data_IF_283346790306
#
_entry.id   IF_283346790306
#
_cell.length_a   1.000
_cell.length_b   1.000
_cell.length_c   1.000
_cell.angle_alpha   90.00
_cell.angle_beta   90.00
_cell.angle_gamma   90.00
#
_symmetry.space_group_name_H-M   'P 1'
#
loop_
_entity.id
_entity.type
_entity.pdbx_description
1 polymer ?
#
# COMPACT_ATOMS: atom_id res chain seq x y z
N UNK A 1 -12.50 7.64 -9.48
CA UNK A 1 -11.70 6.45 -8.58
C UNK A 1 -10.78 6.98 -8.31
N UNK A 2 -11.04 6.67 -6.82
CA UNK A 2 -9.93 7.56 -6.16
C UNK A 2 -8.30 7.19 -6.48
N UNK A 3 -7.37 8.18 -6.92
CA UNK A 3 -6.32 8.25 -7.39
C UNK A 3 -5.45 9.80 -6.50
N UNK A 4 -4.21 9.88 -6.46
CA UNK A 4 -3.36 10.85 -5.60
C UNK A 4 -2.46 11.55 -6.56
N UNK A 5 -2.64 13.16 -6.06
CA UNK A 5 -2.29 13.75 -7.34
C UNK A 5 -1.39 14.90 -6.51
N UNK A 6 -0.23 14.72 -7.14
CA UNK A 6 0.99 15.74 -6.30
C UNK A 6 1.68 14.94 -5.45
N UNK A 7 1.86 13.52 -5.09
CA UNK A 7 2.90 13.11 -4.71
C UNK A 7 2.20 11.47 -4.54
N UNK A 8 2.52 10.92 -2.94
CA UNK A 8 2.34 10.07 -2.56
C UNK A 8 1.07 10.05 -1.11
N UNK A 9 0.76 8.57 -0.68
CA UNK A 9 0.03 9.51 0.77
C UNK A 9 0.83 9.56 1.60
N UNK A 10 2.04 9.79 1.87
CA UNK A 10 3.04 10.46 2.88
C UNK A 10 2.88 12.22 2.69
N UNK A 11 2.21 12.28 1.37
CA UNK A 11 2.43 13.74 1.13
C UNK A 11 0.97 14.11 1.26
N UNK A 12 0.05 13.62 0.78
CA UNK A 12 -1.43 13.61 1.32
C UNK A 12 -1.54 14.18 2.82
N UNK A 13 -0.79 13.05 3.68
CA UNK A 13 -0.83 13.05 5.04
C UNK A 13 -0.42 14.58 5.70
N UNK A 14 0.87 15.08 4.96
CA UNK A 14 1.61 16.07 4.85
C UNK A 14 0.71 17.51 4.63
N UNK A 15 -0.08 17.23 3.91
CA UNK A 15 -1.14 18.63 3.20
C UNK A 15 -0.75 18.75 2.02
N UNK A 16 0.72 18.09 1.11
CA UNK A 16 1.41 18.81 -0.10
C UNK A 16 1.02 17.46 -1.22
N UNK A 17 -0.04 16.44 -0.99
CA UNK A 17 -0.99 15.87 -2.16
C UNK A 17 -2.23 15.98 -1.69
N UNK A 18 -3.23 15.66 -2.73
CA UNK A 18 -4.56 15.44 -3.00
C UNK A 18 -5.38 14.23 -3.42
N UNK A 19 -5.89 13.65 -2.82
CA UNK A 19 -6.68 12.40 -3.31
C UNK A 19 -8.14 12.91 -3.64
N UNK A 20 -8.15 12.81 -5.78
CA UNK A 20 -9.20 12.92 -6.08
C UNK A 20 -10.26 11.87 -6.31
N UNK A 21 -11.23 11.76 -7.06
CA UNK A 21 -11.91 10.76 -7.71
C UNK A 21 -12.18 10.82 -9.44
N UNK A 22 -12.45 10.54 -9.79
CA UNK A 22 -12.59 10.72 -11.84
C UNK A 22 -13.40 11.83 -12.04
N UNK A 23 -14.31 12.38 -10.76
CA UNK A 23 -14.94 13.52 -11.52
C UNK A 23 -14.16 14.97 -10.56
N UNK A 24 -13.15 14.87 -10.07
CA UNK A 24 -11.90 15.43 -9.56
C UNK A 24 -12.75 16.22 -8.32
N UNK A 25 -13.48 15.69 -7.59
CA UNK A 25 -13.65 16.28 -6.22
C UNK A 25 -13.14 15.26 -5.59
N UNK A 26 -12.29 16.52 -4.24
CA UNK A 26 -11.48 16.18 -2.94
C UNK A 26 -11.71 15.20 -2.07
N UNK A 27 -11.32 14.16 -2.10
CA UNK A 27 -11.40 13.09 -1.21
C UNK A 27 -10.68 12.83 0.08
N UNK A 28 -9.98 13.73 -0.03
CA UNK A 28 -8.24 13.68 0.92
C UNK A 28 -8.94 13.83 2.22
N UNK A 29 -10.00 14.61 2.79
CA UNK A 29 -9.95 14.73 4.14
C UNK A 29 -10.44 13.21 4.81
N UNK A 30 -11.46 12.66 3.70
CA UNK A 30 -12.38 11.31 3.56
C UNK A 30 -11.37 10.23 3.72
N UNK A 31 -10.53 10.44 3.28
CA UNK A 31 -9.65 9.51 2.90
C UNK A 31 -8.74 9.36 4.35
N UNK A 32 -8.28 10.02 4.76
CA UNK A 32 -7.14 10.32 5.73
C UNK A 32 -8.03 10.05 6.86
N UNK A 33 -9.12 10.35 7.44
CA UNK A 33 -10.03 9.98 8.71
C UNK A 33 -10.45 8.40 8.77
N UNK A 34 -10.27 8.19 7.74
CA UNK A 34 -10.73 6.75 7.04
C UNK A 34 -9.26 5.46 7.44
N UNK A 35 -7.89 6.14 7.06
CA UNK A 35 -6.98 6.18 7.46
C UNK A 35 -6.66 6.27 8.82
N UNK A 36 -6.80 7.17 9.30
CA UNK A 36 -6.94 7.39 11.11
C UNK A 36 -7.90 6.33 11.74
N UNK A 37 -8.72 6.34 11.40
CA UNK A 37 -9.60 5.17 11.99
C UNK A 37 -9.13 3.80 11.93
N UNK A 38 -8.42 3.14 10.66
CA UNK A 38 -7.48 2.30 10.58
C UNK A 38 -6.43 1.85 11.46
N UNK A 39 -6.31 3.24 11.63
CA UNK A 39 -4.84 3.06 12.72
C UNK A 39 -4.91 3.15 14.11
N UNK A 40 -6.48 3.91 14.51
CA UNK A 40 -6.82 3.66 15.85
C UNK A 40 -7.02 2.09 16.18
N UNK A 41 -7.74 1.45 15.01
CA UNK A 41 -8.09 0.09 15.37
C UNK A 41 -7.05 -0.72 15.37
N UNK A 42 -6.36 -0.69 14.94
CA UNK A 42 -4.98 -1.42 14.74
C UNK A 42 -4.24 -1.32 15.90
N UNK A 43 -3.83 -0.19 16.67
CA UNK A 43 -3.05 0.29 17.67
C UNK A 43 -4.23 -0.87 19.04
N UNK A 44 -5.59 0.12 18.98
CA UNK A 44 -6.47 -0.88 19.71
C UNK A 44 -6.43 -2.25 20.02
N UNK A 45 -6.10 -3.23 18.95
CA UNK A 45 -5.78 -4.26 18.39
C UNK A 45 -4.40 -4.98 19.05
N UNK A 46 -3.33 -3.96 19.24
CA UNK A 46 -2.20 -4.59 19.10
C UNK A 46 -1.65 -5.04 18.09
N UNK A 47 -1.97 -4.77 16.58
CA UNK A 47 -1.74 -5.45 15.61
C UNK A 47 -0.09 -4.93 14.79
N UNK A 48 0.72 -6.23 15.13
CA UNK A 48 2.04 -6.48 14.96
C UNK A 48 2.43 -5.77 13.40
N UNK A 49 1.51 -5.94 12.49
CA UNK A 49 1.84 -6.30 11.10
C UNK A 49 0.38 -5.99 10.48
N UNK A 50 0.50 -5.43 9.20
CA UNK A 50 -1.17 -5.28 8.28
C UNK A 50 -0.09 -5.67 7.24
N UNK A 51 -1.24 -6.10 6.52
CA UNK A 51 -1.15 -6.72 5.25
C UNK A 51 -2.06 -6.35 4.64
N UNK A 52 -1.89 -5.17 3.00
CA UNK A 52 -2.59 -4.75 2.34
C UNK A 52 -2.35 -5.09 0.75
N UNK A 53 -3.28 -4.08 0.24
CA UNK A 53 -3.28 -4.84 -1.10
C UNK A 53 -2.66 -3.34 -1.72
N UNK A 54 -1.88 -3.45 -2.63
CA UNK A 54 -1.04 -2.98 -3.25
C UNK A 54 -1.49 -2.22 -4.49
N UNK A 55 -1.13 -0.88 -5.10
CA UNK A 55 -1.11 -0.37 -6.47
C UNK A 55 -2.62 0.50 -5.77
N UNK A 56 -3.12 0.76 -5.04
CA UNK A 56 -4.25 1.97 -4.72
C UNK A 56 -4.00 3.23 -3.61
N UNK A 57 -4.55 4.14 -3.80
CA UNK A 57 -4.74 5.77 -3.52
C UNK A 57 -5.09 5.21 -2.23
N UNK A 58 -5.40 4.54 -1.68
CA UNK A 58 -5.73 4.36 0.17
C UNK A 58 -4.40 3.07 1.01
N UNK A 59 -4.27 1.62 -0.01
CA UNK A 59 -3.93 0.95 0.46
C UNK A 59 -2.85 -0.01 -0.28
N UNK A 60 -2.10 1.36 -1.41
CA UNK A 60 -0.72 1.35 -1.80
C UNK A 60 0.32 1.38 -1.03
N UNK A 61 1.47 -0.35 -1.02
CA UNK A 61 2.73 -0.20 -0.03
C UNK A 61 3.96 -0.07 -0.25
N UNK A 62 3.93 -0.26 -1.85
CA UNK A 62 4.88 -0.62 -2.43
C UNK A 62 4.56 0.56 -3.96
N UNK A 63 3.72 0.72 -4.34
CA UNK A 63 3.19 0.98 -6.00
C UNK A 63 1.77 1.50 -5.51
N UNK A 64 1.35 3.00 -6.54
CA UNK A 64 0.25 3.40 -6.49
C UNK A 64 0.26 3.63 -7.78
N UNK A 65 -0.97 3.59 -8.37
CA UNK A 65 -1.45 4.25 -9.70
C UNK A 65 -1.11 5.63 -9.89
N UNK A 66 -0.77 6.30 -11.31
CA UNK A 66 -0.52 7.47 -11.26
C UNK A 66 -1.31 8.19 -12.33
N UNK A 67 -2.35 8.74 -11.51
CA UNK A 67 -3.77 8.69 -12.51
C UNK A 67 -4.46 7.90 -12.19
N UNK A 68 -5.79 8.09 -12.90
CA UNK A 68 -6.91 7.12 -13.10
C UNK A 68 -6.99 5.47 -13.04
N UNK A 69 -7.28 4.47 -12.67
CA UNK A 69 -6.62 3.56 -12.60
C UNK A 69 -8.00 2.57 -13.83
N UNK A 70 -8.43 2.83 -14.36
CA UNK A 70 -9.23 3.11 -15.75
C UNK A 70 -8.84 2.86 -16.91
N UNK A 71 -7.45 3.80 -16.58
CA UNK A 71 -6.87 4.68 -17.32
C UNK A 71 -6.16 3.16 -18.90
N UNK A 72 -5.97 3.59 -19.66
CA UNK A 72 -5.23 2.19 -20.74
C UNK A 72 -4.25 3.42 -21.58
N UNK A 73 -3.16 2.87 -21.47
CA UNK A 73 -2.23 2.06 -20.27
C UNK A 73 -2.47 2.76 -19.05
N UNK A 74 -3.11 1.74 -17.87
CA UNK A 74 -2.60 2.37 -16.56
C UNK A 74 -1.27 2.75 -16.68
N UNK A 75 -1.17 3.57 -15.82
CA UNK A 75 0.37 4.35 -15.28
C UNK A 75 0.59 4.09 -13.84
N UNK A 76 1.61 3.82 -13.37
CA UNK A 76 1.92 3.61 -12.27
C UNK A 76 3.03 4.59 -12.04
N UNK A 77 3.60 4.63 -9.71
CA UNK A 77 4.57 4.94 -9.28
C UNK A 77 4.89 4.12 -8.07
N UNK A 78 6.16 4.74 -8.19
CA UNK A 78 6.63 4.02 -6.28
C UNK A 78 6.20 5.18 -5.31
N UNK A 79 5.66 4.24 -4.34
CA UNK A 79 5.05 5.27 -3.60
C UNK A 79 3.95 4.87 -2.83
N UNK A 80 3.13 5.00 -1.61
CA UNK A 80 2.11 4.36 -0.61
C UNK A 80 1.04 5.16 -0.61
N UNK A 81 -0.29 4.32 -0.07
CA UNK A 81 -1.64 5.12 -0.65
C UNK A 81 -1.78 5.64 1.13
N UNK A 82 -2.69 6.27 1.18
CA UNK A 82 -2.65 7.15 2.67
C UNK A 82 -3.00 6.27 3.65
N UNK A 83 -3.74 5.14 3.58
CA UNK A 83 -3.79 4.44 4.81
C UNK A 83 -2.47 3.46 5.32
N UNK A 84 -1.96 3.12 4.00
CA UNK A 84 -0.49 2.36 4.28
C UNK A 84 0.60 3.78 5.24
N UNK A 85 0.02 5.12 4.73
CA UNK A 85 1.28 5.98 5.04
C UNK A 85 1.27 5.93 6.61
N UNK A 86 -0.16 6.58 7.05
CA UNK A 86 -0.90 6.14 8.39
C UNK A 86 -0.61 4.96 8.97
N UNK A 87 -0.20 4.01 8.54
CA UNK A 87 -0.37 2.61 9.35
C UNK A 87 1.52 2.64 9.78
N UNK A 88 1.97 3.30 8.52
CA UNK A 88 3.57 3.23 9.09
C UNK A 88 4.15 4.57 9.97
N UNK A 89 3.32 5.67 9.96
CA UNK A 89 3.50 6.60 10.52
C UNK A 89 3.30 6.25 11.95
N UNK A 90 2.64 4.99 12.69
CA UNK A 90 2.28 4.77 13.86
C UNK A 90 3.03 3.58 14.04
N UNK A 91 3.88 3.19 13.03
CA UNK A 91 4.86 2.13 13.94
C UNK A 91 4.45 0.93 13.31
N UNK A 92 3.09 0.75 12.87
CA UNK A 92 2.49 -0.50 12.19
C UNK A 92 3.19 -0.89 10.74
N UNK A 93 3.96 -1.77 10.97
CA UNK A 93 4.91 -2.18 9.35
C UNK A 93 3.78 -2.40 8.41
N UNK A 94 4.19 -2.64 7.36
CA UNK A 94 3.30 -3.16 6.35
C UNK A 94 3.65 -3.70 5.02
N UNK A 95 2.99 -4.84 4.91
CA UNK A 95 3.57 -5.87 3.88
C UNK A 95 2.68 -5.95 2.77
N UNK A 96 3.15 -5.79 1.34
CA UNK A 96 1.86 -6.53 0.64
C UNK A 96 1.29 -7.52 -0.10
N UNK A 97 0.62 -7.63 0.15
CA UNK A 97 -0.59 -8.77 -0.62
C UNK A 97 0.72 -9.74 -1.82
N UNK A 98 1.91 -8.93 -2.51
CA UNK A 98 2.09 -9.50 -3.32
C UNK A 98 3.60 -9.74 -3.02
N UNK A 99 4.33 -9.51 -1.17
CA UNK A 99 5.56 -10.00 -0.75
C UNK A 99 5.41 -11.76 -0.51
N UNK A 100 5.42 -12.38 -1.45
CA UNK A 100 5.46 -13.49 -1.69
C UNK A 100 6.38 -14.53 -0.66
N UNK A 101 7.54 -13.77 -0.90
CA UNK A 101 8.68 -14.28 0.23
C UNK A 101 8.26 -14.34 1.79
N UNK A 102 7.76 -13.08 1.65
CA UNK A 102 7.75 -12.27 3.11
C UNK A 102 6.70 -13.06 3.95
N UNK A 103 5.66 -13.06 3.12
CA UNK A 103 3.94 -13.99 3.33
C UNK A 103 4.29 -15.77 3.75
N UNK A 104 5.49 -16.08 2.70
CA UNK A 104 5.89 -17.39 2.97
C UNK A 104 6.47 -17.80 4.36
N UNK A 105 7.35 -16.98 4.67
CA UNK A 105 8.16 -16.97 6.14
C UNK A 105 6.89 -16.69 7.00
N UNK A 106 6.00 -15.52 7.04
CA UNK A 106 5.12 -15.79 8.31
C UNK A 106 4.26 -16.61 8.56
N UNK A 107 3.66 -17.26 7.32
CA UNK A 107 3.13 -18.40 7.59
C UNK A 107 3.70 -19.70 8.07
N UNK A 108 4.72 -19.97 7.72
CA UNK A 108 5.85 -21.05 8.41
C UNK A 108 6.26 -20.64 9.64
N UNK A 109 5.95 -19.71 10.19
CA UNK A 109 6.08 -18.88 12.04
C UNK A 109 4.59 -19.31 12.37
N UNK A 110 4.01 -19.29 11.78
CA UNK A 110 2.13 -19.43 11.98
C UNK A 110 1.68 -20.99 12.26
N UNK A 111 2.19 -21.36 11.06
CA UNK A 111 1.71 -22.73 11.35
C UNK A 111 2.65 -23.96 11.54
N UNK A 112 2.67 -24.61 12.26
CA UNK A 112 3.25 -25.84 12.34
C UNK A 112 3.89 -26.98 11.34
N UNK A 113 4.70 -27.03 10.86
CA UNK A 113 4.87 -28.07 9.66
C UNK A 113 4.42 -27.56 8.30
N UNK A 114 4.51 -26.37 8.36
CA UNK A 114 4.73 -25.33 7.01
C UNK A 114 5.62 -25.33 6.65
N UNK A 115 6.42 -25.21 5.63
CA UNK A 115 7.81 -24.99 4.79
C UNK A 115 7.66 -24.14 3.64
N UNK A 116 8.16 -22.75 4.41
CA UNK A 116 7.93 -21.89 3.08
C UNK A 116 8.76 -22.28 2.05
N UNK A 117 8.16 -21.65 1.18
CA UNK A 117 8.54 -21.79 -0.54
C UNK A 117 9.79 -21.11 -0.46
N UNK A 118 11.17 -21.95 -0.75
CA UNK A 118 12.53 -20.68 -0.68
C UNK A 118 12.57 -20.24 -2.46
N UNK A 119 11.63 -20.32 -3.07
CA UNK A 119 11.67 -20.07 -4.48
C UNK A 119 10.76 -18.68 -4.33
N UNK A 120 9.75 -18.23 -3.72
CA UNK A 120 9.40 -17.35 -3.79
C UNK A 120 9.85 -16.52 -3.55
N UNK A 121 9.08 -14.89 -4.47
CA UNK A 121 10.04 -13.73 -4.44
C UNK A 121 8.94 -12.52 -4.36
N UNK A 122 9.60 -11.37 -3.27
CA UNK A 122 8.55 -10.60 -3.00
C UNK A 122 8.33 -9.30 -4.42
N UNK A 123 7.44 -8.65 -3.78
CA UNK A 123 7.18 -7.76 -4.80
C UNK A 123 7.90 -6.82 -5.84
N UNK A 124 8.21 -6.37 -4.95
CA UNK A 124 9.67 -5.59 -5.15
C UNK A 124 10.84 -6.02 -6.08
N UNK A 125 10.91 -7.45 -6.61
CA UNK A 125 11.71 -8.22 -6.92
C UNK A 125 11.38 -9.07 -8.18
N UNK A 126 9.68 -8.98 -8.35
CA UNK A 126 9.13 -9.63 -9.66
C UNK A 126 9.30 -8.84 -10.68
N UNK A 127 9.23 -9.53 -11.68
CA UNK A 127 9.77 -8.69 -12.80
C UNK A 127 9.30 -7.57 -13.65
N UNK A 128 7.71 -7.56 -12.95
CA UNK A 128 7.11 -6.59 -13.41
C UNK A 128 7.58 -5.19 -13.13
N UNK A 129 7.71 -5.54 -11.59
CA UNK A 129 8.21 -4.51 -10.78
C UNK A 129 9.34 -3.70 -11.28
N UNK A 130 10.13 -4.81 -11.64
CA UNK A 130 11.73 -4.45 -11.83
C UNK A 130 11.64 -3.56 -13.75
N UNK A 131 10.96 -4.58 -14.46
CA UNK A 131 10.92 -4.07 -15.65
C UNK A 131 10.34 -2.51 -15.70
N UNK A 132 9.19 -2.25 -14.90
CA UNK A 132 8.20 -1.23 -15.04
C UNK A 132 9.67 0.51 -13.62
N UNK A 133 10.45 0.02 -13.10
CA UNK A 133 10.59 1.23 -11.80
C UNK A 133 12.40 0.79 -12.18
N UNK A 134 12.82 0.03 -13.26
CA UNK A 134 14.33 -0.15 -13.57
C UNK A 134 15.46 -0.20 -12.28
N UNK A 135 15.06 -1.00 -11.25
CA UNK A 135 15.78 -1.37 -10.29
C UNK A 135 15.22 -1.80 -8.72
#
# INVERSE_FOLDING_TARGET
>A
MPDLHGGDGREALDGRASVLDEHGVDLTEGMIRGAEAMVAHALAQRVELAVLTDMSAACGSQVISDGCRFDHPRRFQRGVGVATAALLRAGVPVVSQRDLATLERLREQAEPGYVADPSAIDWHRQRWYVETFGE
#
